data_IF_204095417815
#
_entry.id   IF_204095417815
#
_cell.length_a   1.000
_cell.length_b   1.000
_cell.length_c   1.000
_cell.angle_alpha   90.00
_cell.angle_beta   90.00
_cell.angle_gamma   90.00
#
_symmetry.space_group_name_H-M   'P 1'
#
loop_
_entity.id
_entity.type
_entity.pdbx_description
1 polymer ?
#
# COMPACT_ATOMS: atom_id res chain seq x y z
N UNK A 1 0.08 14.12 -18.64
CA UNK A 1 1.30 14.66 -18.00
C UNK A 1 2.91 14.75 -18.86
N UNK A 2 3.37 15.58 -19.07
CA UNK A 2 4.49 15.86 -19.99
C UNK A 2 5.67 15.75 -19.10
N UNK A 3 6.71 14.93 -18.76
CA UNK A 3 7.75 15.13 -18.27
C UNK A 3 8.73 16.39 -19.17
N UNK A 4 8.65 17.02 -17.97
CA UNK A 4 10.22 18.42 -17.84
C UNK A 4 11.04 17.89 -17.59
N UNK A 5 11.50 17.27 -18.57
CA UNK A 5 13.28 17.85 -18.91
C UNK A 5 14.24 18.61 -18.51
N UNK A 6 13.72 19.76 -18.63
CA UNK A 6 14.37 20.76 -17.85
C UNK A 6 14.62 21.41 -16.70
N UNK A 7 16.11 20.39 -16.00
CA UNK A 7 16.19 20.78 -14.62
C UNK A 7 15.51 20.17 -13.79
N UNK A 8 14.07 19.38 -14.07
CA UNK A 8 13.74 19.06 -12.54
C UNK A 8 13.85 17.45 -12.37
N UNK A 9 14.16 16.91 -11.16
CA UNK A 9 14.16 15.89 -10.61
C UNK A 9 13.58 15.57 -11.18
N UNK A 10 13.70 13.50 -10.83
CA UNK A 10 12.11 12.59 -11.47
C UNK A 10 11.14 13.03 -10.13
N UNK A 11 11.62 13.16 -9.04
CA UNK A 11 10.80 13.52 -7.91
C UNK A 11 9.80 15.04 -7.95
N UNK A 12 10.53 15.87 -8.26
CA UNK A 12 9.89 17.62 -8.35
C UNK A 12 9.29 16.82 -10.05
N UNK A 13 9.42 16.40 -10.19
CA UNK A 13 8.69 15.94 -12.37
C UNK A 13 6.84 15.65 -11.82
N UNK A 14 7.09 14.52 -10.72
CA UNK A 14 5.89 14.11 -9.78
C UNK A 14 5.20 15.19 -9.11
N UNK A 15 5.72 16.12 -8.41
CA UNK A 15 5.56 17.35 -7.17
C UNK A 15 5.31 18.67 -7.90
N UNK A 16 6.08 19.36 -8.55
CA UNK A 16 5.75 20.43 -8.87
C UNK A 16 4.75 21.21 -10.49
N UNK A 17 4.79 20.21 -11.64
CA UNK A 17 3.71 20.56 -12.42
C UNK A 17 2.17 20.10 -12.02
N UNK A 18 1.38 21.67 -12.22
CA UNK A 18 -0.02 21.06 -11.62
C UNK A 18 -0.45 20.01 -12.24
N UNK A 19 -1.93 19.61 -11.50
CA UNK A 19 -2.41 18.56 -12.31
C UNK A 19 -4.08 19.36 -13.26
N UNK A 20 -4.20 18.85 -14.29
CA UNK A 20 -5.32 19.28 -15.15
C UNK A 20 -5.87 18.11 -15.54
N UNK A 21 -6.76 17.88 -14.96
CA UNK A 21 -7.89 16.85 -15.00
C UNK A 21 -8.81 17.23 -15.75
N UNK A 22 -9.20 18.86 -15.54
CA UNK A 22 -10.50 19.46 -16.37
C UNK A 22 -10.13 19.17 -17.67
N UNK A 23 -9.11 19.05 -18.05
CA UNK A 23 -8.50 19.09 -19.39
C UNK A 23 -8.92 17.56 -19.76
N UNK A 24 -9.06 16.63 -19.40
CA UNK A 24 -9.15 14.83 -19.72
C UNK A 24 -10.82 15.17 -19.82
N UNK A 25 -11.62 15.67 -19.04
CA UNK A 25 -13.01 16.05 -18.56
C UNK A 25 -13.56 16.13 -20.24
N UNK A 26 -12.85 17.50 -20.45
CA UNK A 26 -13.20 18.25 -21.99
C UNK A 26 -12.53 17.03 -23.07
N UNK A 27 -11.91 16.58 -23.10
CA UNK A 27 -11.08 15.60 -23.99
C UNK A 27 -12.02 14.52 -24.11
N UNK A 28 -13.12 14.06 -23.01
CA UNK A 28 -14.52 12.69 -22.90
C UNK A 28 -15.20 13.53 -22.83
N UNK A 29 -15.58 14.54 -22.86
CA UNK A 29 -16.61 15.18 -23.81
C UNK A 29 -16.88 15.60 -25.48
N UNK A 30 -15.61 15.74 -25.68
CA UNK A 30 -15.26 15.91 -27.23
C UNK A 30 -15.57 14.94 -28.09
N UNK A 31 -14.70 13.85 -27.05
CA UNK A 31 -14.24 12.37 -27.63
C UNK A 31 -15.21 11.43 -27.08
N UNK A 32 -16.58 11.46 -26.93
CA UNK A 32 -16.94 10.31 -26.00
C UNK A 32 -17.06 8.92 -26.36
N UNK A 33 -16.83 8.53 -27.59
CA UNK A 33 -16.34 7.32 -28.52
C UNK A 33 -14.79 6.58 -27.69
N UNK A 34 -13.82 7.64 -27.58
CA UNK A 34 -12.49 7.21 -26.85
C UNK A 34 -13.04 6.74 -25.12
N UNK A 35 -12.41 5.83 -24.91
CA UNK A 35 -11.93 5.52 -22.95
C UNK A 35 -10.88 6.56 -23.13
N UNK A 36 -11.26 7.26 -22.20
CA UNK A 36 -10.55 8.75 -21.49
C UNK A 36 -9.97 8.12 -19.72
N UNK A 37 -8.98 8.16 -19.41
CA UNK A 37 -8.70 8.16 -18.15
C UNK A 37 -8.07 8.80 -17.57
N UNK A 38 -8.09 9.15 -15.97
CA UNK A 38 -6.78 10.50 -15.53
C UNK A 38 -6.19 9.94 -14.84
N UNK A 39 -4.84 10.33 -14.14
CA UNK A 39 -3.68 9.91 -13.54
C UNK A 39 -3.33 10.75 -12.76
N UNK A 40 -2.47 10.56 -11.63
CA UNK A 40 -1.88 11.40 -10.72
C UNK A 40 -2.11 11.84 -9.72
N UNK A 41 -1.97 12.09 -8.25
CA UNK A 41 -1.92 13.01 -7.20
C UNK A 41 -3.42 12.41 -7.26
N UNK A 42 -3.99 11.34 -7.20
CA UNK A 42 -5.14 10.31 -6.75
C UNK A 42 -4.63 9.37 -5.52
N UNK A 43 -5.52 9.50 -4.52
CA UNK A 43 -5.15 9.27 -3.23
C UNK A 43 -6.49 8.08 -2.67
N UNK A 44 -7.50 8.56 -2.63
CA UNK A 44 -8.22 8.48 -1.90
C UNK A 44 -9.52 7.43 -2.53
N UNK A 45 -10.66 6.85 -1.96
CA UNK A 45 -11.59 6.45 -3.38
C UNK A 45 -12.89 7.34 -3.24
N UNK A 46 -13.00 8.40 -2.28
CA UNK A 46 -13.98 9.74 -2.84
C UNK A 46 -13.32 9.83 -3.89
N UNK A 47 -11.93 10.66 -3.95
CA UNK A 47 -11.31 11.08 -5.08
C UNK A 47 -11.42 10.26 -6.54
N UNK A 48 -11.19 8.91 -6.25
CA UNK A 48 -11.26 8.00 -7.74
C UNK A 48 -13.39 8.31 -7.81
N UNK A 49 -13.99 8.02 -6.79
CA UNK A 49 -15.30 8.25 -7.48
C UNK A 49 -15.83 9.48 -8.32
N UNK A 50 -15.32 10.72 -7.18
CA UNK A 50 -15.33 11.76 -8.32
C UNK A 50 -14.79 12.52 -9.62
N UNK A 51 -13.92 11.42 -9.82
CA UNK A 51 -13.21 11.47 -11.12
C UNK A 51 -13.78 10.55 -12.28
N UNK A 52 -14.46 9.23 -11.69
CA UNK A 52 -15.24 7.80 -12.31
C UNK A 52 -16.35 8.80 -12.60
N UNK A 53 -17.27 9.82 -12.01
CA UNK A 53 -18.49 10.88 -12.22
C UNK A 53 -17.85 11.34 -13.57
N UNK A 54 -17.17 11.60 -14.07
CA UNK A 54 -16.30 12.73 -14.89
C UNK A 54 -15.84 11.72 -16.40
N UNK A 55 -14.81 10.95 -16.65
CA UNK A 55 -14.14 10.15 -16.96
C UNK A 55 -14.42 8.36 -17.24
N UNK A 56 -13.76 7.45 -17.93
CA UNK A 56 -14.45 6.41 -18.27
C UNK A 56 -13.39 5.38 -17.10
N UNK A 57 -12.01 6.05 -16.35
CA UNK A 57 -11.20 5.51 -15.83
C UNK A 57 -10.33 6.10 -14.90
N UNK A 58 -9.63 5.45 -14.28
CA UNK A 58 -9.21 6.17 -12.86
C UNK A 58 -7.39 5.26 -12.56
N UNK A 59 -6.46 5.66 -12.94
CA UNK A 59 -4.96 5.04 -12.42
C UNK A 59 -4.49 5.44 -11.21
N UNK A 60 -4.42 4.84 -10.48
CA UNK A 60 -3.44 4.58 -9.16
C UNK A 60 -2.29 4.54 -8.97
N UNK A 61 -1.23 4.73 -8.83
CA UNK A 61 0.02 4.75 -8.80
C UNK A 61 0.65 4.63 -7.35
N UNK A 62 1.19 5.58 -6.67
CA UNK A 62 1.86 6.02 -5.74
C UNK A 62 1.26 5.46 -4.69
N UNK A 63 -0.19 5.63 -4.43
CA UNK A 63 -0.90 5.25 -3.63
C UNK A 63 -1.09 3.62 -3.35
N UNK A 64 -1.38 3.17 -4.50
CA UNK A 64 -1.39 1.72 -4.19
C UNK A 64 -0.41 0.56 -4.18
N UNK A 65 0.66 1.67 -4.24
CA UNK A 65 2.20 1.06 -3.85
C UNK A 65 2.67 1.13 -2.23
N UNK A 66 2.08 2.57 -1.93
CA UNK A 66 2.45 2.27 -0.26
C UNK A 66 1.04 2.36 0.73
N UNK A 67 0.10 2.18 0.60
CA UNK A 67 -1.17 1.70 0.67
C UNK A 67 -2.46 1.04 0.62
N UNK A 68 -1.75 0.00 -0.44
CA UNK A 68 -2.45 -1.06 -0.96
C UNK A 68 -3.51 -1.50 -0.39
N UNK A 69 -3.77 -1.39 1.00
CA UNK A 69 -5.08 -1.71 1.66
C UNK A 69 -6.20 -0.61 1.21
N UNK A 70 -6.20 0.31 0.65
CA UNK A 70 -7.40 0.99 -0.13
C UNK A 70 -7.96 -0.24 -0.94
N UNK A 71 -7.63 -0.74 -1.95
CA UNK A 71 -7.60 -1.24 -2.83
C UNK A 71 -8.22 -2.96 -2.41
N UNK A 72 -8.57 -2.87 -1.20
CA UNK A 72 -9.27 -4.14 -0.83
C UNK A 72 -10.68 -4.25 -1.22
N UNK A 73 -11.51 -2.92 -1.67
CA UNK A 73 -12.59 -2.28 -1.54
C UNK A 73 -13.36 -2.33 -2.86
N UNK A 74 -11.93 -2.13 -3.82
CA UNK A 74 -12.62 -2.15 -5.24
C UNK A 74 -13.13 -2.84 -5.97
N UNK A 75 -12.97 -4.51 -5.81
CA UNK A 75 -13.72 -5.25 -6.40
C UNK A 75 -15.22 -5.43 -5.89
N UNK A 76 -15.77 -5.10 -4.89
CA UNK A 76 -16.83 -4.99 -4.19
C UNK A 76 -17.48 -3.30 -4.92
N UNK A 77 -16.98 -2.24 -4.89
CA UNK A 77 -17.39 -1.09 -5.09
C UNK A 77 -17.39 -0.61 -6.37
N UNK A 78 -16.21 -1.38 -7.36
CA UNK A 78 -16.41 -1.34 -8.60
C UNK A 78 -16.67 -2.36 -9.71
N UNK A 79 -16.82 -3.73 -9.39
CA UNK A 79 -17.06 -4.63 -10.00
C UNK A 79 -18.23 -5.35 -9.59
N UNK A 80 -19.02 -5.26 -8.82
CA UNK A 80 -20.10 -6.08 -8.48
C UNK A 80 -19.59 -7.39 -7.83
N UNK A 81 -18.39 -7.26 -7.23
CA UNK A 81 -17.73 -8.54 -6.69
C UNK A 81 -18.61 -8.71 -5.71
N UNK A 82 -18.31 -9.63 -4.87
CA UNK A 82 -18.43 -9.80 -3.23
C UNK A 82 -17.08 -9.02 -1.80
N UNK A 83 -17.75 -8.85 -0.81
CA UNK A 83 -16.78 -8.09 -0.17
C UNK A 83 -15.29 -8.93 0.21
N UNK A 84 -14.29 -7.92 0.31
CA UNK A 84 -13.13 -9.12 0.63
C UNK A 84 -13.24 -9.06 2.28
N UNK A 85 -12.96 -10.22 2.41
CA UNK A 85 -12.91 -10.50 3.92
C UNK A 85 -11.67 -10.95 4.65
N UNK A 86 -10.54 -11.12 3.69
CA UNK A 86 -9.45 -11.50 4.62
C UNK A 86 -8.76 -10.84 5.26
N UNK A 87 -8.20 -10.65 6.57
CA UNK A 87 -7.19 -10.00 7.59
C UNK A 87 -5.83 -9.92 6.81
N UNK A 88 -5.17 -9.09 6.81
CA UNK A 88 -3.31 -8.62 6.92
C UNK A 88 -2.97 -9.41 7.22
N UNK A 89 -3.54 -10.37 8.15
CA UNK A 89 -2.68 -11.31 8.63
C UNK A 89 -2.20 -12.45 7.74
N UNK A 90 -3.63 -12.68 7.31
CA UNK A 90 -3.81 -13.91 6.45
C UNK A 90 -3.22 -13.57 4.84
N UNK A 91 -3.32 -12.19 4.53
CA UNK A 91 -2.17 -11.55 3.20
C UNK A 91 -0.80 -11.94 3.82
N UNK A 92 -0.56 -11.38 4.27
CA UNK A 92 0.94 -11.39 4.94
C UNK A 92 1.57 -12.71 4.84
N UNK A 93 0.77 -13.61 5.31
CA UNK A 93 0.81 -15.25 5.25
C UNK A 93 1.00 -15.96 4.06
N UNK A 94 0.26 -15.47 3.44
CA UNK A 94 -0.07 -15.88 1.70
C UNK A 94 1.04 -15.42 0.69
N UNK A 95 1.44 -13.79 1.57
CA UNK A 95 3.28 -13.49 0.88
C UNK A 95 4.49 -14.31 1.60
N UNK A 96 4.34 -14.85 2.61
CA UNK A 96 4.97 -15.32 3.46
C UNK A 96 5.73 -16.91 2.36
N UNK A 97 4.10 -17.73 2.02
CA UNK A 97 4.39 -18.46 1.47
C UNK A 97 4.07 -18.53 -0.04
N UNK A 98 4.42 -17.79 -0.45
CA UNK A 98 4.59 -17.01 -1.83
C UNK A 98 6.33 -16.77 -1.87
N UNK A 99 6.74 -16.17 -0.99
CA UNK A 99 8.31 -16.40 -0.46
C UNK A 99 9.24 -17.55 -1.07
N UNK A 100 8.82 -18.28 -0.03
CA UNK A 100 9.14 -20.03 0.37
C UNK A 100 9.24 -20.82 -1.10
N UNK A 101 8.26 -20.46 -1.83
CA UNK A 101 7.81 -21.14 -3.73
C UNK A 101 8.80 -20.76 -3.84
N UNK A 102 9.16 -19.17 -4.13
CA UNK A 102 9.81 -18.47 -5.28
C UNK A 102 11.59 -18.74 -4.83
N UNK A 103 11.37 -19.22 -3.72
CA UNK A 103 12.69 -19.41 -3.42
C UNK A 103 13.24 -20.82 -3.79
N UNK A 104 12.56 -21.40 -3.96
CA UNK A 104 11.88 -22.93 -4.41
C UNK A 104 12.28 -23.38 -6.13
N UNK A 105 11.53 -21.91 -6.54
CA UNK A 105 11.42 -22.83 -7.64
C UNK A 105 12.92 -21.91 -9.01
N UNK A 106 13.03 -20.97 -8.23
CA UNK A 106 14.12 -20.23 -8.83
C UNK A 106 15.81 -19.42 -7.83
N UNK A 107 15.32 -19.56 -6.27
CA UNK A 107 16.68 -19.28 -5.37
C UNK A 107 15.87 -17.78 -5.42
N UNK A 108 15.21 -17.13 -5.62
CA UNK A 108 14.69 -15.50 -5.63
C UNK A 108 14.33 -15.28 -3.53
N UNK A 109 15.27 -14.33 -3.38
CA UNK A 109 15.54 -14.24 -1.87
C UNK A 109 14.24 -13.64 -2.10
N UNK A 110 14.14 -13.76 -0.34
CA UNK A 110 12.66 -13.14 0.29
C UNK A 110 12.78 -11.76 0.35
N UNK A 111 13.62 -11.23 0.54
CA UNK A 111 13.73 -9.70 0.95
C UNK A 111 13.61 -8.89 -0.55
N UNK A 112 13.76 -9.41 -1.37
CA UNK A 112 13.36 -9.08 -3.01
C UNK A 112 11.97 -8.65 -3.25
N UNK A 113 11.28 -9.40 -2.43
CA UNK A 113 9.58 -9.95 -2.68
C UNK A 113 8.94 -8.98 -1.20
N UNK A 114 9.43 -8.99 -0.01
CA UNK A 114 8.95 -8.56 1.27
C UNK A 114 8.96 -6.97 1.01
N UNK A 115 10.03 -6.60 0.19
CA UNK A 115 10.23 -4.91 0.62
C UNK A 115 8.58 -4.24 -0.57
N UNK A 116 8.33 -5.20 -1.44
CA UNK A 116 6.92 -4.61 -2.26
C UNK A 116 5.85 -4.75 -0.92
N UNK A 117 5.43 -5.41 -0.17
CA UNK A 117 4.35 -5.52 1.31
C UNK A 117 4.55 -4.56 2.26
N UNK A 118 5.46 -3.67 2.12
CA UNK A 118 6.06 -3.14 3.61
C UNK A 118 4.88 -1.82 3.30
N UNK A 119 3.99 -1.71 2.60
CA UNK A 119 2.85 -0.66 3.10
C UNK A 119 1.83 -1.59 3.12
N UNK A 120 1.85 -2.55 3.66
CA UNK A 120 0.42 -3.84 4.02
C UNK A 120 -0.46 -2.92 4.72
N UNK A 121 1.12 -3.12 6.49
CA UNK A 121 -0.08 -2.05 7.50
C UNK A 121 0.43 -0.96 7.50
N UNK A 122 0.22 -0.11 6.37
CA UNK A 122 0.49 1.24 6.83
C UNK A 122 -0.57 1.49 7.77
N UNK A 123 -0.45 2.82 8.68
CA UNK A 123 -1.15 3.60 9.70
C UNK A 123 -1.46 2.65 10.51
N UNK A 124 -1.40 1.58 10.83
CA UNK A 124 -1.40 0.91 12.01
C UNK A 124 -0.71 0.81 13.20
N UNK A 125 -1.18 0.85 14.49
CA UNK A 125 -0.17 0.35 15.40
C UNK A 125 0.59 -0.87 15.58
N UNK A 126 2.40 -0.27 15.99
CA UNK A 126 3.30 -1.81 15.40
C UNK A 126 4.07 -1.67 13.83
N UNK A 127 2.96 -0.72 13.19
CA UNK A 127 3.91 -0.91 11.36
C UNK A 127 5.31 -0.41 11.56
N UNK A 128 5.48 0.43 12.09
CA UNK A 128 6.85 0.37 12.00
C UNK A 128 7.97 -0.40 12.81
N UNK A 129 7.51 -1.13 13.77
CA UNK A 129 8.48 -2.27 14.14
C UNK A 129 8.17 -3.79 13.46
N UNK A 130 7.32 -3.77 12.66
CA UNK A 130 6.73 -4.52 11.85
C UNK A 130 7.56 -4.34 10.25
N UNK A 131 7.71 -3.52 10.25
CA UNK A 131 8.63 -2.34 9.12
C UNK A 131 10.08 -2.66 9.31
N UNK A 132 10.23 -2.29 10.60
CA UNK A 132 11.96 -2.72 10.54
C UNK A 132 12.32 -4.48 10.62
N UNK A 133 11.64 -5.28 10.85
CA UNK A 133 11.89 -6.39 11.10
C UNK A 133 11.79 -6.97 9.19
N UNK A 134 11.17 -6.72 8.62
CA UNK A 134 10.86 -7.17 7.13
C UNK A 134 12.17 -6.67 6.55
N UNK A 135 12.49 -5.54 6.96
CA UNK A 135 13.88 -4.75 6.31
C UNK A 135 14.75 -4.87 7.07
N UNK A 136 15.20 -5.54 7.98
CA UNK A 136 16.67 -5.65 8.80
C UNK A 136 17.43 -6.47 7.95
N UNK A 137 18.31 -6.18 7.29
CA UNK A 137 19.67 -6.86 6.49
C UNK A 137 19.65 -8.08 7.40
N UNK A 138 19.69 -7.96 8.39
CA UNK A 138 20.48 -9.25 9.30
C UNK A 138 19.64 -10.02 9.06
N UNK A 139 18.38 -10.30 8.92
CA UNK A 139 17.61 -10.89 8.94
C UNK A 139 17.58 -11.79 7.60
N UNK A 140 18.57 -11.23 6.84
CA UNK A 140 18.24 -12.04 5.34
C UNK A 140 19.03 -13.51 5.06
N UNK A 141 19.54 -14.26 5.91
CA UNK A 141 20.06 -15.63 6.09
C UNK A 141 18.91 -16.36 6.30
N UNK A 142 18.06 -16.18 7.46
CA UNK A 142 16.83 -16.56 7.76
C UNK A 142 15.65 -17.18 7.06
N UNK A 143 14.87 -18.12 6.67
CA UNK A 143 13.87 -18.01 6.00
C UNK A 143 12.71 -17.51 6.14
N UNK A 144 11.62 -16.83 5.38
CA UNK A 144 11.12 -15.36 5.79
C UNK A 144 10.22 -16.07 6.70
N UNK A 145 9.97 -17.67 6.49
CA UNK A 145 8.78 -17.73 7.86
C UNK A 145 9.46 -17.72 9.07
N UNK A 146 10.44 -17.71 9.43
CA UNK A 146 11.52 -17.29 11.22
C UNK A 146 10.57 -15.73 11.16
N UNK A 147 11.29 -14.86 10.28
CA UNK A 147 11.29 -13.25 10.20
C UNK A 147 9.81 -13.17 10.11
N UNK A 148 8.81 -13.45 9.64
CA UNK A 148 7.38 -13.55 9.77
C UNK A 148 7.17 -13.94 11.36
N UNK A 149 7.46 -15.03 11.73
CA UNK A 149 7.17 -15.35 13.33
C UNK A 149 7.62 -14.27 13.93
N UNK A 150 9.04 -13.27 13.94
CA UNK A 150 9.68 -12.96 14.36
C UNK A 150 8.50 -11.54 14.24
N UNK A 151 7.94 -10.78 13.51
CA UNK A 151 7.08 -9.70 13.12
C UNK A 151 5.89 -9.88 13.83
N UNK A 152 5.21 -11.53 13.91
CA UNK A 152 3.87 -11.55 14.36
C UNK A 152 4.11 -11.47 15.85
N UNK A 153 5.00 -12.14 16.48
CA UNK A 153 5.03 -11.69 18.19
C UNK A 153 5.15 -10.37 18.46
N UNK A 154 5.73 -9.76 18.13
CA UNK A 154 6.17 -8.04 18.17
C UNK A 154 5.24 -7.44 18.10
N UNK A 155 4.17 -7.68 17.40
CA UNK A 155 2.64 -6.93 17.18
C UNK A 155 1.96 -7.58 17.93
N UNK A 156 2.05 -8.29 18.75
CA UNK A 156 1.22 -9.12 19.68
C UNK A 156 1.47 -8.39 21.21
N UNK A 157 3.05 -8.38 21.54
CA UNK A 157 3.56 -7.41 22.77
C UNK A 157 2.87 -6.20 22.70
N UNK A 158 3.36 -5.09 21.84
CA UNK A 158 2.60 -4.04 21.36
C UNK A 158 1.24 -3.82 21.62
N UNK A 159 0.24 -4.44 21.04
CA UNK A 159 -1.36 -4.94 21.13
C UNK A 159 -1.56 -4.68 22.78
N UNK A 160 -0.90 -5.54 23.04
CA UNK A 160 -1.14 -6.31 24.33
C UNK A 160 -0.49 -5.06 25.61
N UNK A 161 0.41 -4.45 25.48
CA UNK A 161 0.89 -3.20 25.77
C UNK A 161 0.08 -1.89 25.81
N UNK A 162 -0.43 -2.09 24.53
CA UNK A 162 -1.74 -0.79 24.57
C UNK A 162 -2.77 -1.06 25.90
N UNK A 163 -3.34 -2.54 25.76
CA UNK A 163 -4.91 -2.92 26.56
C UNK A 163 -4.24 -2.49 27.98
N UNK A 164 -3.20 -2.53 28.46
CA UNK A 164 -3.32 -2.56 29.60
C UNK A 164 -3.05 -1.02 30.29
N UNK A 165 -3.26 0.29 29.73
CA UNK A 165 -2.91 1.54 30.05
C UNK A 165 -2.00 2.24 30.72
N UNK A 166 -1.48 3.47 30.75
CA UNK A 166 -0.63 4.02 31.52
C UNK A 166 -0.67 3.65 33.45
N UNK A 167 -0.11 2.53 34.24
CA UNK A 167 0.33 2.17 35.03
C UNK A 167 -0.05 3.82 35.62
N UNK A 168 -1.42 4.19 36.60
CA UNK A 168 -1.33 5.47 37.54
C UNK A 168 -0.52 5.06 38.28
N UNK A 169 0.75 5.60 38.72
CA UNK A 169 1.51 5.77 39.78
C UNK A 169 0.56 6.79 40.82
N UNK A 170 0.26 5.76 41.83
CA UNK A 170 -0.43 6.97 43.02
C UNK A 170 0.85 7.11 43.72
N UNK A 171 1.01 8.02 43.65
CA UNK A 171 2.24 9.17 44.80
C UNK A 171 1.35 8.96 46.19
N UNK A 172 2.31 8.19 46.87
CA UNK A 172 1.58 8.40 48.48
C UNK A 172 1.63 9.13 49.01
N UNK A 173 0.69 9.88 49.49
CA UNK A 173 0.53 11.11 50.84
C UNK A 173 1.50 11.45 51.77
#
# INVERSE_FOLDING_TARGET
>A
RNAWLQGLSPKENREVPPLRYELAYQLKRDFPHLTIGVNGGITTNEQIEAHLAQVDGVMVGREAYHHPWLMTTWDERYFGSSPFTETREAVEEKMVAYMERAHAEDGCPWYAIARHMLGLRHGLRGARLWRQIWSDHRLKPLPPREVWAMAQAQVVQEVSEAERGPEVHSVPA
#
